data_IF_435984441075
#
_entry.id   IF_435984441075
#
_cell.length_a   1.000
_cell.length_b   1.000
_cell.length_c   1.000
_cell.angle_alpha   90.00
_cell.angle_beta   90.00
_cell.angle_gamma   90.00
#
_symmetry.space_group_name_H-M   'P 1'
#
loop_
_entity.id
_entity.type
_entity.pdbx_description
1 polymer ?
#
# COMPACT_ATOMS: atom_id res chain seq x y z
N UNK A 1 21.41 10.55 0.18
CA UNK A 1 20.98 8.58 0.68
C UNK A 1 19.82 8.49 -0.41
N UNK A 2 19.85 7.61 -1.57
CA UNK A 2 19.01 7.35 -2.33
C UNK A 2 17.72 6.20 -1.32
N UNK A 3 16.41 6.80 -1.43
CA UNK A 3 15.53 6.28 -0.55
C UNK A 3 15.31 5.04 -1.27
N UNK A 4 15.23 3.72 -0.39
CA UNK A 4 14.65 2.39 -1.01
C UNK A 4 13.65 1.99 -0.91
N UNK A 5 12.87 1.54 -2.22
CA UNK A 5 11.19 1.14 -1.85
C UNK A 5 11.15 -0.26 -2.00
N UNK A 6 10.44 -1.30 -1.13
CA UNK A 6 10.96 -2.50 -1.31
C UNK A 6 9.23 -3.24 -1.85
N UNK A 7 9.64 -3.72 -3.03
CA UNK A 7 8.50 -4.35 -3.59
C UNK A 7 7.86 -5.91 -3.19
N UNK A 8 7.25 -6.12 -3.24
CA UNK A 8 6.72 -7.58 -2.28
C UNK A 8 4.95 -7.98 -2.49
N UNK A 9 5.05 -9.67 -2.71
CA UNK A 9 3.52 -10.22 -2.77
C UNK A 9 3.58 -10.50 -4.17
N UNK A 10 2.13 -10.61 -4.80
CA UNK A 10 1.90 -10.91 -6.23
C UNK A 10 2.66 -10.04 -7.25
N UNK A 11 3.20 -10.52 -8.35
CA UNK A 11 3.96 -9.92 -9.62
C UNK A 11 3.10 -8.87 -10.37
N UNK A 12 1.96 -8.47 -10.05
CA UNK A 12 1.49 -7.80 -11.33
C UNK A 12 1.60 -6.13 -11.15
N UNK A 13 2.26 -5.31 -10.27
CA UNK A 13 2.64 -4.04 -10.04
C UNK A 13 3.64 -4.09 -11.04
N UNK A 14 4.57 -4.77 -10.98
CA UNK A 14 6.05 -4.61 -11.76
C UNK A 14 6.78 -5.95 -12.23
N UNK A 15 7.38 -5.89 -13.59
CA UNK A 15 8.45 -6.82 -14.00
C UNK A 15 9.69 -6.54 -12.92
N UNK A 16 10.80 -7.96 -12.60
CA UNK A 16 11.93 -7.43 -11.41
C UNK A 16 12.74 -6.73 -12.39
N UNK A 17 12.90 -5.98 -13.45
CA UNK A 17 13.90 -5.17 -14.38
C UNK A 17 14.38 -4.23 -13.91
N UNK A 18 14.11 -3.18 -12.03
CA UNK A 18 14.37 -2.29 -12.15
C UNK A 18 15.00 -2.49 -10.67
N UNK A 19 14.72 -3.14 -10.27
CA UNK A 19 15.57 -3.46 -8.75
C UNK A 19 17.09 -2.95 -9.11
N UNK A 20 17.72 -2.18 -9.14
CA UNK A 20 18.99 -1.29 -8.85
C UNK A 20 18.78 -1.44 -7.45
N UNK A 21 19.67 -2.34 -7.13
CA UNK A 21 20.13 -2.41 -5.59
C UNK A 21 21.02 -1.41 -4.79
N UNK A 22 20.73 -0.35 -5.30
CA UNK A 22 21.54 1.00 -4.42
C UNK A 22 20.98 0.60 -2.95
N UNK A 23 22.54 0.14 -2.59
CA UNK A 23 22.24 0.28 -1.29
C UNK A 23 21.91 1.43 -0.50
N UNK A 24 20.79 0.89 0.52
CA UNK A 24 19.82 1.98 1.29
C UNK A 24 18.99 1.55 2.14
N UNK A 25 18.57 2.63 3.28
CA UNK A 25 17.70 2.12 4.34
C UNK A 25 16.52 2.10 3.78
N UNK A 26 15.42 0.64 3.68
CA UNK A 26 13.81 0.58 2.70
C UNK A 26 13.43 1.85 3.91
N UNK A 27 12.48 2.38 3.03
CA UNK A 27 11.69 3.64 3.62
C UNK A 27 10.25 3.23 3.44
N UNK A 28 9.74 2.58 2.48
CA UNK A 28 8.71 2.31 2.08
C UNK A 28 8.71 0.75 1.58
N UNK A 29 7.43 -0.03 2.37
CA UNK A 29 6.96 -1.43 1.47
C UNK A 29 6.10 -1.33 0.71
N UNK A 30 5.97 -1.84 -0.78
CA UNK A 30 4.56 -2.04 -1.06
C UNK A 30 4.37 -3.31 -1.42
N UNK A 31 3.22 -3.78 -1.11
CA UNK A 31 2.87 -5.17 -1.05
C UNK A 31 1.71 -5.20 -2.10
N UNK A 32 2.06 -6.35 -2.98
CA UNK A 32 0.88 -6.80 -4.18
C UNK A 32 0.06 -7.42 -3.99
N UNK A 33 -1.63 -7.17 -3.99
CA UNK A 33 -2.03 -8.53 -3.42
C UNK A 33 -3.05 -8.03 -5.27
N UNK A 34 -3.48 -9.42 -5.58
CA UNK A 34 -3.87 -9.64 -6.81
C UNK A 34 -5.41 -10.94 -6.38
N UNK A 35 -6.44 -9.91 -6.79
CA UNK A 35 -8.18 -10.53 -6.66
C UNK A 35 -8.58 -10.68 -7.48
N UNK A 36 -8.37 -10.81 -8.81
CA UNK A 36 -8.91 -11.04 -10.13
C UNK A 36 -9.41 -12.28 -10.26
N UNK A 37 -8.79 -12.98 -9.72
CA UNK A 37 -9.31 -14.51 -10.01
C UNK A 37 -10.37 -15.13 -9.28
N UNK A 38 -10.63 -14.33 -7.95
CA UNK A 38 -11.08 -14.20 -6.63
C UNK A 38 -13.27 -14.46 -7.14
N UNK A 39 -13.86 -15.12 -7.40
CA UNK A 39 -15.06 -15.01 -7.25
C UNK A 39 -16.27 -14.44 -6.27
N UNK A 40 -15.40 -15.23 -5.07
CA UNK A 40 -15.67 -14.97 -3.97
C UNK A 40 -15.71 -14.51 -3.09
N UNK A 41 -16.66 -13.09 -2.93
CA UNK A 41 -16.03 -12.15 -2.07
C UNK A 41 -15.51 -12.41 -0.56
N UNK A 42 -16.03 -13.74 0.05
CA UNK A 42 -15.31 -14.15 1.57
C UNK A 42 -13.67 -14.74 1.15
N UNK A 43 -13.27 -15.00 -0.16
CA UNK A 43 -12.13 -15.69 -0.21
C UNK A 43 -11.42 -14.26 -0.96
N UNK A 44 -11.75 -13.06 -1.16
CA UNK A 44 -10.98 -11.91 -1.40
C UNK A 44 -10.78 -10.95 -0.61
N UNK A 45 -11.69 -11.48 0.85
CA UNK A 45 -11.58 -10.56 1.78
C UNK A 45 -10.38 -11.45 2.96
N UNK A 46 -10.64 -12.77 2.58
CA UNK A 46 -9.62 -13.15 3.70
C UNK A 46 -7.79 -13.56 2.95
N UNK A 47 -8.16 -13.41 1.59
CA UNK A 47 -6.88 -13.16 1.05
C UNK A 47 -6.38 -11.36 1.30
N UNK A 48 -7.02 -10.45 1.05
CA UNK A 48 -6.47 -9.21 1.55
C UNK A 48 -6.51 -8.99 3.02
N UNK A 49 -7.06 -9.86 3.99
CA UNK A 49 -6.25 -9.78 5.46
C UNK A 49 -4.94 -10.57 6.13
N UNK A 50 -4.88 -11.41 4.88
CA UNK A 50 -3.63 -12.01 4.69
C UNK A 50 -2.38 -11.77 4.71
N UNK A 51 -2.65 -10.47 3.45
CA UNK A 51 -1.66 -9.58 2.83
C UNK A 51 -1.26 -8.68 3.44
N UNK A 52 -2.78 -7.87 3.96
CA UNK A 52 -2.46 -7.21 5.62
C UNK A 52 -1.40 -7.58 6.29
N UNK A 53 -1.60 -8.48 7.07
CA UNK A 53 -0.71 -9.16 8.28
C UNK A 53 0.58 -9.22 7.18
N UNK A 54 0.77 -10.24 6.65
CA UNK A 54 2.22 -10.17 5.70
C UNK A 54 2.69 -9.59 5.32
N UNK A 55 2.42 -8.22 4.88
CA UNK A 55 2.58 -7.08 4.48
C UNK A 55 3.17 -6.20 6.17
N UNK A 56 2.48 -6.82 7.40
CA UNK A 56 3.31 -6.01 8.46
C UNK A 56 5.02 -6.65 9.12
N UNK A 57 4.45 -7.89 8.63
CA UNK A 57 5.37 -8.54 9.51
C UNK A 57 6.99 -8.48 8.39
N UNK A 58 6.88 -8.03 7.10
CA UNK A 58 7.64 -7.54 6.42
C UNK A 58 8.41 -6.43 6.68
N UNK A 59 7.42 -5.39 7.60
CA UNK A 59 8.56 -4.71 8.29
C UNK A 59 9.40 -4.34 9.11
N UNK A 60 9.27 -5.74 9.86
CA UNK A 60 10.25 -5.84 11.04
C UNK A 60 11.55 -5.88 11.21
N UNK A 61 12.45 -6.59 9.86
CA UNK A 61 13.73 -6.37 9.54
C UNK A 61 14.25 -5.13 9.01
N UNK A 62 12.68 -3.94 8.41
CA UNK A 62 13.32 -2.78 7.73
C UNK A 62 12.91 -1.44 9.01
N UNK A 63 13.86 -0.80 10.24
CA UNK A 63 13.13 -0.29 10.85
C UNK A 63 13.19 1.05 10.56
N UNK A 64 13.96 1.77 9.62
CA UNK A 64 13.88 2.66 8.48
C UNK A 64 12.89 2.67 7.99
N UNK A 65 11.56 1.85 7.47
CA UNK A 65 10.74 1.94 6.89
C UNK A 65 9.28 2.68 7.38
N UNK A 66 8.81 3.42 7.26
CA UNK A 66 8.16 4.69 7.67
C UNK A 66 6.75 4.53 6.77
N UNK A 67 6.49 3.87 5.73
CA UNK A 67 5.57 3.53 4.29
C UNK A 67 5.62 2.50 4.42
N UNK A 68 3.87 1.71 4.42
CA UNK A 68 3.41 0.87 4.19
C UNK A 68 2.47 0.77 3.39
N UNK A 69 2.49 0.37 1.75
CA UNK A 69 1.27 0.76 0.73
C UNK A 69 0.99 -0.90 0.35
N UNK A 70 0.07 -1.31 0.86
CA UNK A 70 -0.58 -2.36 0.14
C UNK A 70 -1.54 -2.30 -1.40
N UNK A 71 -0.82 -2.60 -2.20
CA UNK A 71 -1.58 -2.73 -3.22
C UNK A 71 -2.92 -3.48 -4.07
N UNK A 72 -3.44 -3.44 -3.89
CA UNK A 72 -4.72 -4.75 -4.63
C UNK A 72 -5.34 -4.30 -5.79
N UNK A 73 -5.80 -5.05 -6.76
CA UNK A 73 -6.64 -4.93 -8.13
C UNK A 73 -7.75 -6.20 -7.74
N UNK A 74 -8.60 -5.58 -8.25
CA UNK A 74 -10.52 -6.84 -8.54
C UNK A 74 -10.93 -6.51 -9.99
N UNK A 75 -11.12 -7.58 -10.21
CA UNK A 75 -12.50 -7.34 -11.65
C UNK A 75 -13.82 -7.40 -11.32
N UNK A 76 -14.30 -7.61 -9.95
CA UNK A 76 -15.09 -7.89 -9.02
C UNK A 76 -15.73 -6.71 -9.01
N UNK A 77 -17.26 -7.29 -9.32
CA UNK A 77 -18.59 -5.57 -8.62
C UNK A 77 -18.15 -5.37 -7.33
N UNK A 78 -17.67 -6.18 -6.43
CA UNK A 78 -16.97 -6.23 -5.24
C UNK A 78 -16.54 -4.97 -4.39
N UNK A 79 -15.91 -4.09 -5.49
CA UNK A 79 -15.12 -3.31 -5.30
C UNK A 79 -15.43 -2.11 -4.01
N UNK A 80 -16.58 -1.88 -3.88
CA UNK A 80 -17.10 -0.44 -3.00
C UNK A 80 -17.29 -1.76 -1.63
N UNK A 81 -17.09 -2.65 -1.70
CA UNK A 81 -17.36 -3.72 -0.14
C UNK A 81 -15.99 -4.05 0.03
N UNK A 82 -14.90 -3.77 -0.52
CA UNK A 82 -13.19 -3.86 -0.37
C UNK A 82 -12.94 -2.72 0.09
N UNK A 83 -13.08 -1.78 -0.53
CA UNK A 83 -12.81 -0.07 0.27
C UNK A 83 -13.24 -0.32 1.31
N UNK A 84 -14.07 -0.42 1.69
CA UNK A 84 -14.54 -0.45 3.10
C UNK A 84 -14.09 -1.48 3.94
N UNK A 85 -13.33 -2.84 4.06
CA UNK A 85 -12.47 -3.32 4.21
C UNK A 85 -11.65 -3.57 4.24
N UNK A 86 -10.43 -2.18 3.14
CA UNK A 86 -9.41 -1.68 2.95
C UNK A 86 -9.56 -0.67 3.91
N UNK A 87 -10.38 0.66 4.15
CA UNK A 87 -9.91 1.38 5.63
C UNK A 87 -10.07 0.73 6.35
N UNK A 88 -11.03 -0.19 6.95
CA UNK A 88 -10.88 -1.20 8.55
C UNK A 88 -9.50 -1.65 8.66
N UNK A 89 -8.80 -2.30 8.02
CA UNK A 89 -7.60 -2.77 7.65
C UNK A 89 -5.95 -2.08 7.94
N UNK A 90 -6.47 -0.55 6.80
CA UNK A 90 -5.17 0.08 7.13
C UNK A 90 -4.91 0.63 8.61
N UNK A 91 -6.24 0.74 8.97
CA UNK A 91 -6.67 1.74 10.48
C UNK A 91 -5.82 0.48 11.50
N UNK A 92 -6.71 -0.27 11.30
CA UNK A 92 -6.39 -2.15 12.51
C UNK A 92 -4.31 -1.94 11.70
N UNK A 93 -3.68 -2.19 10.51
CA UNK A 93 -2.22 -2.18 10.28
C UNK A 93 -1.86 -0.88 11.47
N UNK A 94 -2.17 -0.16 10.71
CA UNK A 94 -1.40 1.44 11.72
C UNK A 94 -1.38 1.12 13.28
N UNK A 95 -2.61 0.92 14.03
CA UNK A 95 -2.21 0.32 15.71
C UNK A 95 -1.67 -1.01 15.91
N UNK A 96 -1.88 -1.43 15.09
CA UNK A 96 -0.78 -3.14 15.24
C UNK A 96 0.66 -2.65 14.61
N UNK A 97 0.67 -1.57 13.91
CA UNK A 97 2.67 -1.43 13.82
C UNK A 97 3.28 -0.78 14.93
N UNK A 98 2.50 0.17 15.67
CA UNK A 98 2.54 1.04 16.95
C UNK A 98 2.85 0.36 18.08
N UNK A 99 2.28 -1.11 18.15
CA UNK A 99 1.54 -1.96 19.58
C UNK A 99 2.47 -2.90 19.41
N UNK A 100 3.15 -3.58 18.36
CA UNK A 100 4.09 -4.55 18.13
C UNK A 100 5.45 -4.35 17.73
N UNK A 101 5.51 -3.23 16.79
CA UNK A 101 6.63 -2.78 16.26
C UNK A 101 6.86 -1.25 16.91
N UNK A 102 6.60 -0.38 17.80
CA UNK A 102 7.23 0.02 18.59
C UNK A 102 7.40 1.64 17.28
N UNK A 103 6.41 1.93 16.28
CA UNK A 103 7.02 2.54 15.08
C UNK A 103 5.52 2.92 15.14
N UNK A 104 5.44 4.48 14.65
CA UNK A 104 4.49 5.08 13.67
C UNK A 104 4.63 4.81 12.00
N UNK A 105 3.82 4.19 11.26
CA UNK A 105 4.03 3.68 10.25
C UNK A 105 2.51 4.08 9.36
N UNK A 106 2.87 4.72 8.30
CA UNK A 106 1.86 5.59 7.59
C UNK A 106 1.22 4.35 6.65
N UNK A 107 0.10 4.05 6.68
CA UNK A 107 -0.26 2.63 6.17
C UNK A 107 -1.45 2.97 4.72
N UNK A 108 -1.01 2.79 3.40
CA UNK A 108 -2.03 2.87 2.87
C UNK A 108 -2.26 1.66 2.01
N UNK A 109 -3.36 1.50 2.08
CA UNK A 109 -4.29 0.71 1.20
C UNK A 109 -4.93 1.33 -0.36
N UNK A 110 -4.21 0.83 -1.12
CA UNK A 110 -4.55 0.70 -2.90
C UNK A 110 -5.55 0.50 -3.54
N UNK A 111 -6.75 0.92 -4.10
CA UNK A 111 -6.87 0.54 -4.98
C UNK A 111 -6.59 0.23 -6.45
N UNK A 112 -5.73 -0.19 -7.47
CA UNK A 112 -5.00 -0.34 -8.48
C UNK A 112 -5.71 -1.10 -9.38
N UNK A 113 -6.86 -0.91 -9.03
CA UNK A 113 -8.16 -1.86 -10.36
C UNK A 113 -8.48 -0.97 -11.06
N UNK A 114 -8.06 0.29 -11.70
CA UNK A 114 -8.68 1.11 -12.81
C UNK A 114 -7.68 1.60 -13.17
N UNK A 115 -6.24 1.50 -12.75
CA UNK A 115 -4.80 1.79 -13.07
C UNK A 115 -4.85 2.03 -14.76
N UNK A 116 -4.57 3.10 -15.52
CA UNK A 116 -4.43 3.37 -16.72
C UNK A 116 -3.08 4.26 -17.27
N UNK A 117 -2.47 4.49 -15.99
CA UNK A 117 -0.91 4.79 -16.70
C UNK A 117 0.37 4.50 -15.39
N UNK A 118 0.50 2.71 -14.95
CA UNK A 118 1.61 2.58 -14.25
C UNK A 118 2.80 3.56 -14.05
N UNK A 119 3.28 3.88 -14.70
CA UNK A 119 4.24 5.32 -14.61
C UNK A 119 4.13 6.15 -13.80
N UNK A 120 3.19 6.77 -13.81
CA UNK A 120 2.28 7.45 -13.30
C UNK A 120 2.08 6.91 -11.45
N UNK A 121 1.71 5.78 -11.42
CA UNK A 121 1.46 5.24 -10.11
C UNK A 121 2.98 4.84 -9.50
N UNK A 122 3.84 4.40 -10.12
CA UNK A 122 5.51 4.24 -9.88
C UNK A 122 5.65 6.07 -8.77
N UNK A 123 5.58 6.77 -9.69
CA UNK A 123 5.80 8.01 -9.44
C UNK A 123 4.83 8.62 -8.34
N UNK A 124 4.09 8.13 -8.06
CA UNK A 124 3.17 8.50 -6.54
C UNK A 124 3.45 7.66 -5.52
N UNK A 125 4.38 6.54 -6.23
CA UNK A 125 4.85 5.59 -4.85
C UNK A 125 5.91 6.25 -4.35
N UNK A 126 6.78 6.94 -5.18
CA UNK A 126 8.65 7.41 -4.92
C UNK A 126 8.20 8.71 -3.95
N UNK A 127 7.34 9.53 -4.63
CA UNK A 127 6.63 10.71 -4.33
C UNK A 127 6.26 10.84 -2.68
N UNK A 128 5.26 9.42 -2.14
CA UNK A 128 5.20 9.03 -1.10
C UNK A 128 6.55 8.42 -0.15
N UNK A 129 7.64 8.17 -0.60
CA UNK A 129 8.54 7.27 -0.17
C UNK A 129 9.60 8.21 0.52
N UNK A 130 9.61 9.80 -0.20
CA UNK A 130 10.87 10.57 -0.06
C UNK A 130 10.55 11.31 1.43
N UNK A 131 8.89 11.60 1.60
CA UNK A 131 7.99 12.23 2.73
C UNK A 131 8.75 11.65 3.92
N UNK A 132 8.90 12.68 4.91
CA UNK A 132 9.16 12.54 5.83
C UNK A 132 7.61 12.31 6.93
N UNK A 133 7.36 11.19 7.16
CA UNK A 133 6.25 10.56 7.28
C UNK A 133 5.05 11.42 7.92
N UNK A 134 4.18 10.77 8.80
CA UNK A 134 3.03 11.30 9.16
C UNK A 134 1.73 11.61 7.60
N UNK A 135 1.43 10.86 6.99
CA UNK A 135 0.17 10.59 6.33
C UNK A 135 -0.92 10.49 6.91
N UNK A 136 -1.95 11.24 7.64
CA UNK A 136 -2.64 10.94 9.34
C UNK A 136 -2.99 9.26 9.71
N UNK A 137 -1.59 9.02 9.65
CA UNK A 137 -1.56 7.42 9.84
C UNK A 137 -1.81 6.42 9.27
N UNK A 138 -3.29 6.13 8.69
CA UNK A 138 -3.67 5.22 7.61
C UNK A 138 -4.98 5.76 7.02
N UNK A 139 -4.53 5.22 5.63
CA UNK A 139 -5.82 5.65 4.36
C UNK A 139 -6.09 4.30 3.66
N UNK A 140 -7.72 4.71 3.02
CA UNK A 140 -7.42 3.40 1.77
C UNK A 140 -8.04 4.57 1.11
N UNK A 141 -7.52 4.00 -0.36
CA UNK A 141 -7.36 5.23 -1.64
C UNK A 141 -7.92 4.50 -2.68
N UNK A 142 -8.60 5.14 -3.85
CA UNK A 142 -8.40 4.25 -5.44
C UNK A 142 -7.41 4.76 -6.12
N UNK A 143 -7.16 4.66 -7.57
CA UNK A 143 -6.78 4.90 -8.13
C UNK A 143 -7.01 6.09 -8.76
N UNK A 144 -8.46 6.98 -9.21
CA UNK A 144 -8.89 8.23 -9.01
C UNK A 144 -8.99 9.00 -8.75
N UNK A 145 -8.32 8.40 -6.89
CA UNK A 145 -8.44 9.61 -6.00
C UNK A 145 -6.76 10.45 -5.99
N UNK A 146 -5.93 9.65 -6.40
CA UNK A 146 -4.48 9.51 -6.67
C UNK A 146 -3.94 10.00 -8.15
N UNK A 147 -4.68 10.13 -9.09
CA UNK A 147 -4.58 10.23 -10.22
C UNK A 147 -4.04 11.49 -10.91
N UNK A 148 -4.94 12.59 -10.10
CA UNK A 148 -5.04 13.86 -10.12
C UNK A 148 -3.80 14.86 -9.45
N UNK A 149 -3.57 14.16 -8.18
CA UNK A 149 -2.71 14.53 -6.74
C UNK A 149 -2.19 13.30 -6.23
N UNK A 150 -1.50 13.50 -5.32
CA UNK A 150 -0.18 12.65 -4.73
C UNK A 150 -0.82 12.12 -3.78
N UNK A 151 -0.64 10.80 -3.04
CA UNK A 151 -1.17 9.67 -2.10
C UNK A 151 -1.69 10.31 -0.92
N UNK A 152 -0.37 11.63 -0.61
CA UNK A 152 -0.56 12.40 1.34
C UNK A 152 -1.71 13.21 0.58
N UNK A 153 -2.07 13.98 -0.06
CA UNK A 153 -3.16 14.97 -0.18
C UNK A 153 -4.39 13.92 -0.52
N UNK A 154 -4.49 13.10 -1.67
CA UNK A 154 -5.70 12.40 -1.33
C UNK A 154 -6.25 11.91 -0.07
N UNK A 155 -5.11 11.44 0.67
CA UNK A 155 -5.80 11.08 2.11
C UNK A 155 -5.47 11.78 3.41
N UNK A 156 -5.18 13.17 2.88
CA UNK A 156 -5.63 14.02 4.20
C UNK A 156 -6.73 14.47 4.01
N UNK A 157 -7.32 15.08 2.46
CA UNK A 157 -8.43 15.15 2.22
C UNK A 157 -9.65 13.98 2.61
N UNK A 158 -9.26 12.56 2.74
CA UNK A 158 -10.54 11.96 3.99
C UNK A 158 -10.98 12.55 4.43
N UNK A 159 -9.97 13.06 5.71
CA UNK A 159 -10.26 13.64 6.74
C UNK A 159 -10.94 14.88 6.97
N UNK A 160 -11.30 15.88 6.32
CA UNK A 160 -11.61 17.30 6.35
C UNK A 160 -13.11 17.35 5.67
#
# INVERSE_FOLDING_TARGET
MTDVILFLGDQFLFRPESSSLEPGPVRMIVWASDLCALTNRREARKKLKKAALDSLDACRPHPACRHLLLAYRTDSPAQLHLGSIAQSLALKIHTDAELRLGRDLDVVLLDVSDVDDPLLLLKRMGELSTQAGSLSGAASLSWPQIRDENIRRAATSLYL
#
